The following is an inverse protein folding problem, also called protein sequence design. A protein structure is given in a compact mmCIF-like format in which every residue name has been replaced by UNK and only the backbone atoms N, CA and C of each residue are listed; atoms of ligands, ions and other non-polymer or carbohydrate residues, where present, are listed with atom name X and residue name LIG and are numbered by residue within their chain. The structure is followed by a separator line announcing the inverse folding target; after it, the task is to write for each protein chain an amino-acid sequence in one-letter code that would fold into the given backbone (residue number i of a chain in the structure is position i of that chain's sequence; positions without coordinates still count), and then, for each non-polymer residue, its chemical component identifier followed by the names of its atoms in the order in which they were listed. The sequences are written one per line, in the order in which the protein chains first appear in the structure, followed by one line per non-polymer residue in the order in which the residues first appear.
data_IF_752075037181
#
_entry.id   IF_752075037181
#
_cell.length_a   1.000
_cell.length_b   1.000
_cell.length_c   1.000
_cell.angle_alpha   90.00
_cell.angle_beta   90.00
_cell.angle_gamma   90.00
#
_symmetry.space_group_name_H-M   'P 1'
#
loop_
_entity.id
_entity.type
_entity.pdbx_description
1 polymer ?
#
# COMPACT_ATOMS: atom_id res chain seq x y z
N UNK A 1 -36.53 -8.00 -1.46
CA UNK A 1 -35.00 -8.28 -0.40
C UNK A 1 -34.65 -7.26 -0.77
N UNK A 2 -34.19 -6.18 0.38
CA UNK A 2 -33.28 -4.89 0.31
C UNK A 2 -31.78 -5.71 0.96
N UNK A 3 -30.61 -5.73 -0.15
CA UNK A 3 -29.50 -5.95 0.27
C UNK A 3 -28.91 -5.24 1.14
N UNK A 4 -28.46 -5.23 2.18
CA UNK A 4 -28.24 -4.32 3.48
C UNK A 4 -26.62 -4.53 3.30
N UNK A 5 -26.32 -3.17 2.69
CA UNK A 5 -24.66 -3.01 2.65
C UNK A 5 -24.04 -3.18 3.91
N UNK A 6 -23.17 -3.61 4.55
CA UNK A 6 -22.14 -3.52 5.75
C UNK A 6 -21.55 -2.28 5.83
N UNK A 7 -21.70 -0.99 6.60
CA UNK A 7 -21.09 -0.15 6.69
C UNK A 7 -19.58 -0.42 7.33
N UNK A 8 -18.60 -0.53 6.16
CA UNK A 8 -17.10 -0.51 6.41
C UNK A 8 -16.63 0.59 6.58
N UNK A 9 -15.75 1.31 7.17
CA UNK A 9 -14.87 2.06 7.47
C UNK A 9 -13.56 2.74 7.18
N UNK A 10 -13.06 1.29 5.90
CA UNK A 10 -12.35 1.39 5.08
C UNK A 10 -12.36 0.73 3.74
N UNK A 11 -11.67 0.67 2.92
CA UNK A 11 -11.80 -0.27 1.65
C UNK A 11 -10.26 -0.15 1.04
N UNK A 12 -9.58 -1.00 0.76
CA UNK A 12 -8.57 -1.70 0.04
C UNK A 12 -8.48 -1.33 -1.58
N UNK A 13 -8.19 -1.03 -2.19
CA UNK A 13 -7.75 -1.28 -3.82
C UNK A 13 -6.47 -1.32 -3.71
N UNK A 14 -5.94 -2.49 -4.60
CA UNK A 14 -4.33 -3.24 -5.08
C UNK A 14 -4.79 -3.25 -6.62
N UNK A 15 -3.68 -2.02 -7.30
CA UNK A 15 -3.58 -2.02 -8.63
C UNK A 15 -2.96 -2.66 -9.44
N UNK A 16 -2.41 -2.83 -10.61
CA UNK A 16 -1.62 -4.01 -11.59
C UNK A 16 -0.29 -3.30 -11.29
N UNK A 17 0.73 -4.53 -11.31
CA UNK A 17 2.03 -3.95 -11.27
C UNK A 17 2.87 -3.99 -12.25
N UNK A 18 3.83 -2.65 -11.99
CA UNK A 18 4.43 -2.11 -13.20
C UNK A 18 5.58 -2.20 -12.81
N UNK A 19 6.87 -2.31 -13.37
CA UNK A 19 7.82 -2.44 -12.91
C UNK A 19 8.35 -1.01 -13.51
N UNK A 20 8.99 -0.20 -12.95
CA UNK A 20 9.80 0.95 -12.60
C UNK A 20 11.06 1.13 -12.77
N UNK A 21 11.84 1.87 -13.10
CA UNK A 21 13.36 2.18 -13.27
C UNK A 21 13.69 3.64 -12.13
N UNK A 22 14.35 2.70 -11.33
CA UNK A 22 14.83 3.82 -9.62
C UNK A 22 16.34 3.73 -9.35
N UNK A 23 16.69 5.13 -9.38
CA UNK A 23 18.63 5.27 -9.29
C UNK A 23 18.88 4.76 -8.48
N UNK A 24 19.85 3.82 -8.53
CA UNK A 24 20.63 2.66 -7.40
C UNK A 24 22.14 2.89 -7.47
N UNK A 25 22.39 3.88 -6.81
CA UNK A 25 23.85 4.19 -6.93
C UNK A 25 25.04 3.02 -6.30
N UNK A 26 24.43 1.49 -5.87
CA UNK A 26 24.75 0.54 -5.94
C UNK A 26 24.98 -0.74 -7.19
N UNK A 27 24.28 -0.05 -8.15
CA UNK A 27 24.33 -0.82 -9.59
C UNK A 27 25.30 0.10 -10.60
N UNK A 28 26.10 -0.47 -11.24
CA UNK A 28 27.25 0.06 -12.11
C UNK A 28 26.80 0.60 -13.33
N UNK A 29 25.50 0.58 -13.44
CA UNK A 29 24.20 1.08 -14.74
C UNK A 29 23.61 2.29 -13.84
N UNK A 30 23.95 2.74 -12.35
CA UNK A 30 23.52 3.87 -11.99
C UNK A 30 21.53 3.91 -11.85
N UNK A 31 21.33 2.87 -11.96
CA UNK A 31 19.79 2.28 -11.99
C UNK A 31 19.40 0.95 -11.84
N UNK A 32 18.45 0.90 -11.03
CA UNK A 32 17.73 -0.80 -11.16
C UNK A 32 16.48 -0.87 -11.40
N UNK A 33 15.67 -1.63 -11.50
CA UNK A 33 14.67 -2.72 -11.50
C UNK A 33 13.64 -2.62 -11.01
N UNK A 34 12.56 -2.26 -10.71
CA UNK A 34 11.72 -2.06 -9.16
C UNK A 34 10.11 -2.77 -9.54
N UNK A 35 10.19 -3.64 -9.25
CA UNK A 35 8.71 -3.70 -9.04
C UNK A 35 7.36 -2.96 -8.33
N UNK A 36 6.90 -1.78 -8.84
CA UNK A 36 6.21 -1.30 -7.55
C UNK A 36 4.82 -1.79 -8.06
N UNK A 37 3.42 -1.45 -7.24
CA UNK A 37 2.49 -1.91 -6.94
C UNK A 37 1.56 -0.79 -6.58
N UNK A 38 0.66 -0.20 -6.94
CA UNK A 38 -0.36 1.20 -6.44
C UNK A 38 -1.16 0.67 -5.80
N UNK A 39 -1.24 1.16 -4.39
CA UNK A 39 -2.41 1.02 -3.50
C UNK A 39 -2.92 2.04 -3.18
N UNK A 40 -4.61 2.09 -3.32
CA UNK A 40 -5.21 3.23 -2.75
C UNK A 40 -6.29 2.81 -1.66
N UNK A 41 -6.07 3.68 -0.44
CA UNK A 41 -7.10 3.21 0.44
C UNK A 41 -8.15 4.42 0.37
N UNK A 42 -9.15 4.19 0.81
CA UNK A 42 -10.47 5.00 0.88
C UNK A 42 -11.06 4.68 2.49
N UNK A 43 -10.99 5.56 3.13
CA UNK A 43 -11.36 5.32 3.95
C UNK A 43 -12.71 6.46 4.63
N UNK A 44 -13.33 6.10 5.17
CA UNK A 44 -14.82 7.20 6.42
C UNK A 44 -13.91 8.34 7.06
N UNK A 45 -13.63 9.52 6.49
CA UNK A 45 -13.03 10.58 7.43
C UNK A 45 -13.55 10.55 9.14
N UNK A 46 -15.01 10.54 9.21
CA UNK A 46 -15.58 10.36 10.47
C UNK A 46 -15.01 9.52 11.47
N UNK A 47 -14.36 8.11 10.82
CA UNK A 47 -13.90 7.37 11.84
C UNK A 47 -12.27 6.86 11.77
N UNK A 48 -11.89 7.44 10.65
CA UNK A 48 -10.15 7.43 10.16
C UNK A 48 -9.92 8.95 10.22
N UNK A 49 -8.32 9.55 10.59
CA UNK A 49 -8.07 10.61 10.24
C UNK A 49 -7.22 10.42 8.97
N UNK A 50 -6.90 11.10 8.00
CA UNK A 50 -5.87 11.21 7.20
C UNK A 50 -4.66 10.98 7.66
N UNK A 51 -4.12 11.14 8.46
CA UNK A 51 -2.62 11.01 9.58
C UNK A 51 -2.66 9.13 9.62
N UNK A 52 -3.79 9.30 10.68
CA UNK A 52 -3.89 7.38 11.24
C UNK A 52 -3.69 6.46 9.67
N UNK A 53 -4.84 7.14 8.44
CA UNK A 53 -4.83 6.36 7.39
C UNK A 53 -3.06 6.18 6.49
N UNK A 54 -2.50 7.31 6.81
CA UNK A 54 -1.69 7.32 6.06
C UNK A 54 -0.69 6.52 7.06
N UNK A 55 -0.45 6.48 8.36
CA UNK A 55 0.53 5.74 9.03
C UNK A 55 0.16 4.63 9.02
N UNK A 56 -0.98 3.63 9.03
CA UNK A 56 -1.63 2.75 8.45
C UNK A 56 -1.08 1.77 6.98
N UNK A 57 -0.62 3.00 6.23
CA UNK A 57 -0.51 2.53 4.57
C UNK A 57 1.05 2.79 4.80
N UNK A 58 1.77 3.39 5.43
CA UNK A 58 3.18 3.23 5.95
C UNK A 58 3.72 1.86 6.69
N UNK A 59 2.78 1.43 7.53
CA UNK A 59 3.25 0.08 8.37
C UNK A 59 2.87 -1.05 7.16
N UNK A 60 1.83 -0.91 6.37
CA UNK A 60 1.30 -1.95 5.23
C UNK A 60 2.24 -1.96 4.38
N UNK A 61 2.83 -1.04 3.73
CA UNK A 61 3.97 -0.82 2.72
C UNK A 61 4.94 -1.30 3.26
N UNK A 62 5.71 -1.36 4.76
CA UNK A 62 6.39 -1.88 5.71
C UNK A 62 6.28 -3.65 5.49
N UNK A 63 5.42 -4.03 5.64
CA UNK A 63 4.77 -5.45 5.74
C UNK A 63 5.51 -6.22 4.81
N UNK A 64 4.81 -5.52 3.33
CA UNK A 64 4.85 -6.12 1.82
C UNK A 64 6.23 -5.44 2.10
N UNK A 65 7.49 -4.98 1.87
CA UNK A 65 8.70 -4.90 1.57
C UNK A 65 9.74 -5.60 2.67
N UNK A 66 8.97 -6.31 3.67
CA UNK A 66 9.67 -6.92 4.43
C UNK A 66 8.86 -8.49 4.76
N UNK A 67 8.78 -9.09 4.13
CA UNK A 67 7.63 -10.29 4.48
C UNK A 67 8.40 -11.05 5.56
N UNK A 68 9.52 -10.79 6.21
CA UNK A 68 9.98 -11.48 7.90
C UNK A 68 9.19 -11.06 8.85
N UNK A 69 9.17 -9.24 8.99
CA UNK A 69 8.02 -8.67 9.64
C UNK A 69 6.33 -9.34 9.46
N UNK A 70 6.17 -10.33 8.70
CA UNK A 70 5.06 -10.51 8.94
C UNK A 70 4.86 -11.78 9.72
N UNK A 71 5.76 -12.27 9.88
CA UNK A 71 6.01 -13.45 10.85
C UNK A 71 6.57 -13.78 12.38
N UNK A 72 5.18 -12.57 12.69
CA UNK A 72 5.37 -12.67 14.44
C UNK A 72 5.83 -14.03 15.18
#
# INVERSE_FOLDING_TARGET
MPYRIKINSAILAVGGVETKIVPAADSPKGFRQSTNVNVTLACDHRVIDGAIGAQWLQEFKQFLENPGSMIL
#
